data_IF_287096669321
#
_entry.id   IF_287096669321
#
_cell.length_a   1.000
_cell.length_b   1.000
_cell.length_c   1.000
_cell.angle_alpha   90.00
_cell.angle_beta   90.00
_cell.angle_gamma   90.00
#
_symmetry.space_group_name_H-M   'P 1'
#
loop_
_entity.id
_entity.type
_entity.pdbx_description
1 polymer ?
#
# COMPACT_ATOMS: atom_id res chain seq x y z
N UNK A 1 8.39 -19.79 22.35
CA UNK A 1 7.62 -21.12 21.12
C UNK A 1 6.50 -20.06 20.92
N UNK A 2 5.32 -20.27 21.46
CA UNK A 2 3.67 -20.20 21.06
C UNK A 2 3.83 -18.51 21.09
N UNK A 3 4.58 -17.63 21.07
CA UNK A 3 4.42 -15.85 21.18
C UNK A 3 5.03 -15.87 19.54
N UNK A 4 5.83 -16.25 19.35
CA UNK A 4 6.67 -15.80 17.69
C UNK A 4 5.90 -16.26 16.63
N UNK A 5 5.31 -17.75 16.95
CA UNK A 5 4.24 -18.59 16.14
C UNK A 5 3.10 -17.95 15.91
N UNK A 6 2.70 -17.31 16.71
CA UNK A 6 1.17 -16.47 17.00
C UNK A 6 1.92 -15.15 15.64
N UNK A 7 2.47 -14.47 16.37
CA UNK A 7 3.00 -12.97 15.63
C UNK A 7 3.36 -13.55 13.86
N UNK A 8 3.87 -14.14 13.61
CA UNK A 8 4.28 -14.72 12.53
C UNK A 8 3.32 -15.16 11.66
N UNK A 9 2.18 -15.94 12.33
CA UNK A 9 0.98 -16.04 11.74
C UNK A 9 -0.27 -15.14 11.28
N UNK A 10 -0.08 -14.03 12.24
CA UNK A 10 -1.11 -13.16 12.52
C UNK A 10 -0.36 -12.24 11.13
N UNK A 11 1.00 -12.02 11.29
CA UNK A 11 1.69 -11.00 10.07
C UNK A 11 1.67 -11.66 8.65
N UNK A 12 1.80 -13.22 8.55
CA UNK A 12 1.48 -13.51 7.03
C UNK A 12 -0.24 -13.17 6.81
N UNK A 13 -0.98 -13.63 7.89
CA UNK A 13 -2.65 -13.51 7.16
C UNK A 13 -2.68 -12.20 6.62
N UNK A 14 -2.36 -11.09 7.68
CA UNK A 14 -2.59 -9.36 7.33
C UNK A 14 -1.90 -9.18 6.09
N UNK A 15 -0.77 -10.06 6.05
CA UNK A 15 -0.06 -9.88 4.62
C UNK A 15 -0.86 -10.44 3.22
N UNK A 16 -1.69 -11.64 3.50
CA UNK A 16 -2.47 -12.11 2.30
C UNK A 16 -3.09 -11.37 2.18
N UNK A 17 -4.08 -10.77 3.43
CA UNK A 17 -5.05 -10.03 3.16
C UNK A 17 -5.16 -8.75 2.28
N UNK A 18 -3.48 -8.05 2.88
CA UNK A 18 -3.25 -6.97 1.58
C UNK A 18 -3.50 -6.99 0.55
N UNK A 19 -2.59 -8.29 0.05
CA UNK A 19 -2.01 -8.70 -1.39
C UNK A 19 -3.51 -9.03 -1.78
N UNK A 20 -4.47 -9.72 -1.50
CA UNK A 20 -5.77 -10.34 -2.03
C UNK A 20 -6.61 -8.62 -2.37
N UNK A 21 -6.42 -7.75 -1.10
CA UNK A 21 -6.64 -6.38 -1.65
C UNK A 21 -6.32 -5.80 -3.09
N UNK A 22 -5.22 -5.73 -3.12
CA UNK A 22 -4.56 -4.95 -4.45
C UNK A 22 -4.93 -6.12 -5.28
N UNK A 23 -5.26 -7.43 -5.43
CA UNK A 23 -4.91 -8.31 -6.32
C UNK A 23 -6.36 -7.73 -7.42
N UNK A 24 -7.34 -8.72 -6.09
CA UNK A 24 -8.89 -7.74 -6.04
C UNK A 24 -9.28 -7.09 -6.60
N UNK A 25 -8.95 -6.03 -6.08
CA UNK A 25 -9.39 -4.83 -6.64
C UNK A 25 -8.91 -4.24 -8.20
N UNK A 26 -7.52 -4.96 -8.53
CA UNK A 26 -7.20 -4.92 -10.10
C UNK A 26 -7.91 -5.42 -10.92
N UNK A 27 -8.53 -6.66 -10.28
CA UNK A 27 -9.06 -7.61 -11.09
C UNK A 27 -10.64 -7.20 -11.24
N UNK A 28 -11.63 -6.57 -10.32
CA UNK A 28 -12.52 -5.59 -10.34
C UNK A 28 -12.12 -4.26 -11.74
N UNK A 29 -11.29 -3.29 -11.25
CA UNK A 29 -11.24 -2.33 -11.71
C UNK A 29 -10.72 -2.69 -13.71
N UNK A 30 -9.91 -3.82 -13.92
CA UNK A 30 -9.92 -4.42 -15.02
C UNK A 30 -11.42 -5.03 -16.07
N UNK A 31 -12.26 -5.44 -14.73
CA UNK A 31 -13.47 -6.50 -15.56
C UNK A 31 -14.23 -5.09 -15.62
N UNK A 32 -14.50 -3.87 -14.85
CA UNK A 32 -15.30 -2.42 -14.62
C UNK A 32 -15.06 -1.81 -15.84
N UNK A 33 -13.83 -1.84 -16.50
CA UNK A 33 -13.49 -1.06 -17.74
C UNK A 33 -13.45 -1.52 -19.21
N UNK A 34 -13.47 -3.09 -19.04
CA UNK A 34 -13.41 -4.32 -20.32
C UNK A 34 -15.32 -3.85 -20.55
N UNK A 35 -15.94 -3.43 -19.70
CA UNK A 35 -17.44 -3.04 -20.31
C UNK A 35 -17.60 -1.81 -20.57
N UNK A 36 -16.64 -1.56 -20.15
CA UNK A 36 -16.68 0.08 -20.79
C UNK A 36 -16.36 0.52 -21.54
N UNK A 37 -15.55 -0.17 -22.29
CA UNK A 37 -14.52 0.11 -23.87
C UNK A 37 -15.75 0.63 -24.74
N UNK A 38 -17.33 0.02 -24.95
CA UNK A 38 -17.66 0.17 -25.65
C UNK A 38 -18.58 1.41 -25.92
N UNK A 39 -18.08 2.32 -24.91
CA UNK A 39 -19.30 3.67 -24.76
C UNK A 39 -18.27 4.88 -24.69
N UNK A 40 -17.79 5.38 -23.73
CA UNK A 40 -17.76 6.52 -23.90
C UNK A 40 -15.86 6.80 -23.29
N UNK A 41 -15.02 7.48 -23.60
CA UNK A 41 -14.12 8.03 -23.10
C UNK A 41 -13.73 8.19 -21.59
N UNK A 42 -12.99 8.30 -20.89
CA UNK A 42 -12.83 7.63 -19.42
C UNK A 42 -12.60 6.63 -18.78
N UNK A 43 -12.41 5.38 -19.28
CA UNK A 43 -12.33 4.15 -19.06
C UNK A 43 -11.28 3.77 -17.93
N UNK A 44 -9.91 4.51 -18.69
CA UNK A 44 -8.55 4.80 -18.71
C UNK A 44 -8.49 5.45 -17.27
N UNK A 45 -9.37 6.02 -16.97
CA UNK A 45 -9.36 7.47 -15.46
C UNK A 45 -10.11 6.66 -14.47
N UNK A 46 -11.07 5.71 -14.72
CA UNK A 46 -12.04 4.94 -14.45
C UNK A 46 -10.86 3.79 -13.85
N UNK A 47 -10.67 3.07 -14.59
CA UNK A 47 -9.73 2.35 -14.01
C UNK A 47 -8.69 2.11 -13.20
N UNK A 48 -7.85 3.89 -13.19
CA UNK A 48 -6.77 4.17 -12.54
C UNK A 48 -7.04 4.78 -11.08
N UNK A 49 -8.39 5.47 -11.07
CA UNK A 49 -9.10 5.40 -9.66
C UNK A 49 -9.30 4.58 -8.94
N UNK A 50 -9.86 3.54 -9.86
CA UNK A 50 -10.39 2.10 -8.43
C UNK A 50 -8.80 1.50 -8.35
N UNK A 51 -7.54 1.02 -9.23
CA UNK A 51 -7.03 0.98 -8.74
C UNK A 51 -6.18 1.24 -8.02
N UNK A 52 -5.97 2.62 -7.42
CA UNK A 52 -5.66 3.41 -6.85
C UNK A 52 -5.34 3.50 -5.40
N UNK A 53 -6.76 2.94 -5.51
CA UNK A 53 -7.60 3.04 -3.99
C UNK A 53 -7.70 1.60 -3.60
N UNK A 54 -7.77 0.65 -4.48
CA UNK A 54 -7.01 -0.85 -3.75
C UNK A 54 -5.76 -0.71 -3.32
N UNK A 55 -4.84 -0.35 -4.20
CA UNK A 55 -3.42 -0.42 -4.33
C UNK A 55 -3.21 0.78 -2.35
N UNK A 56 -3.65 1.30 -2.21
CA UNK A 56 -3.66 2.65 -0.96
C UNK A 56 -4.27 1.60 0.13
N UNK A 57 -5.48 0.69 0.09
CA UNK A 57 -5.84 0.56 1.12
C UNK A 57 -5.19 -0.94 1.37
N UNK A 58 -4.34 -1.96 0.52
CA UNK A 58 -3.77 -2.41 0.33
C UNK A 58 -2.19 -2.37 0.84
N UNK A 59 -1.94 -1.57 0.41
CA UNK A 59 -0.64 -0.98 1.20
C UNK A 59 -0.70 -0.34 3.30
N UNK A 60 -1.92 -0.38 3.36
CA UNK A 60 -2.23 0.35 4.74
C UNK A 60 -2.03 -1.50 5.72
N UNK A 61 -2.71 -2.49 5.24
CA UNK A 61 -2.73 -3.88 5.58
C UNK A 61 -1.05 -4.29 5.34
N UNK A 62 -0.60 -4.00 4.78
CA UNK A 62 0.90 -4.68 4.29
C UNK A 62 2.20 -3.77 5.23
N UNK A 63 1.92 -2.38 5.26
CA UNK A 63 2.75 -1.95 6.46
C UNK A 63 1.76 -2.19 8.10
N UNK A 64 0.99 -2.79 8.28
CA UNK A 64 0.23 -3.28 9.50
C UNK A 64 1.35 -4.70 9.64
N UNK A 65 0.96 -5.20 8.60
CA UNK A 65 2.22 -6.44 8.89
C UNK A 65 3.20 -6.42 9.11
N UNK A 66 4.04 -5.40 8.26
CA UNK A 66 5.26 -5.38 8.89
C UNK A 66 5.54 -4.24 10.23
N UNK A 67 4.83 -3.80 11.10
CA UNK A 67 4.89 -3.34 12.33
C UNK A 67 4.56 -4.46 13.23
N UNK A 68 3.94 -5.44 12.89
CA UNK A 68 4.07 -6.68 13.66
C UNK A 68 5.06 -7.11 13.83
N UNK A 69 5.63 -7.53 12.50
CA UNK A 69 6.88 -8.75 12.41
C UNK A 69 8.17 -8.19 13.04
N UNK A 70 8.00 -6.92 13.19
CA UNK A 70 9.20 -6.36 13.52
C UNK A 70 9.43 -5.70 15.30
N UNK A 71 8.14 -5.79 15.57
CA UNK A 71 7.70 -5.93 17.31
C UNK A 71 7.99 -7.32 17.95
N UNK A 72 7.94 -8.15 17.13
CA UNK A 72 7.69 -9.75 17.98
C UNK A 72 8.88 -10.47 18.20
N UNK A 73 10.19 -10.01 17.69
CA UNK A 73 11.72 -10.54 17.49
C UNK A 73 12.70 -10.52 18.85
N UNK A 74 12.83 -11.50 19.41
CA UNK A 74 13.97 -11.39 20.24
C UNK A 74 15.31 -11.79 19.95
N UNK A 75 15.70 -10.42 19.62
CA UNK A 75 17.23 -10.25 18.75
C UNK A 75 18.41 -11.63 18.98
N UNK A 76 18.74 -12.54 18.24
CA UNK A 76 19.84 -12.73 18.02
C UNK A 76 20.32 -11.81 16.57
N UNK A 77 21.78 -11.84 16.89
CA UNK A 77 22.49 -10.64 15.68
C UNK A 77 21.93 -11.17 14.12
N UNK A 78 21.99 -12.65 13.96
CA UNK A 78 22.03 -12.66 12.07
C UNK A 78 20.47 -12.73 12.34
N UNK A 79 19.29 -13.13 13.11
CA UNK A 79 18.41 -13.04 12.73
C UNK A 79 17.75 -11.39 12.42
N UNK A 80 17.98 -10.75 13.36
CA UNK A 80 17.59 -9.13 13.22
C UNK A 80 18.37 -8.54 12.08
N UNK A 81 19.30 -9.26 11.55
CA UNK A 81 19.86 -8.88 10.03
C UNK A 81 19.50 -9.12 8.76
N UNK A 82 19.08 -10.76 9.12
CA UNK A 82 18.38 -11.17 8.19
C UNK A 82 16.36 -10.44 7.88
N UNK A 83 15.93 -9.85 9.34
CA UNK A 83 14.94 -9.16 9.38
C UNK A 83 15.07 -8.17 8.92
N UNK A 84 16.01 -7.33 9.41
CA UNK A 84 16.23 -5.57 8.65
C UNK A 84 16.50 -5.71 7.03
N UNK A 85 17.03 -6.60 6.73
CA UNK A 85 17.42 -6.72 5.11
C UNK A 85 15.94 -6.37 4.97
N UNK A 86 15.16 -7.97 5.11
CA UNK A 86 13.71 -7.65 4.57
C UNK A 86 12.96 -7.09 4.44
N UNK A 87 12.75 -6.45 5.86
CA UNK A 87 11.75 -4.36 6.25
C UNK A 87 12.75 -3.64 5.35
N UNK A 88 14.20 -3.45 5.31
CA UNK A 88 14.33 -2.57 4.45
C UNK A 88 14.49 -2.31 3.06
N UNK A 89 14.44 -3.89 2.47
CA UNK A 89 13.83 -4.09 0.75
C UNK A 89 12.45 -3.33 0.72
N UNK A 90 11.06 -3.66 1.65
CA UNK A 90 10.10 -3.64 1.86
C UNK A 90 9.50 -2.10 2.16
N UNK A 91 9.88 -1.63 2.39
CA UNK A 91 10.26 -0.34 2.99
C UNK A 91 10.76 0.76 1.67
N UNK A 92 11.99 0.11 1.20
CA UNK A 92 12.35 1.04 -0.24
C UNK A 92 11.06 0.46 -1.12
N UNK A 93 10.48 -0.66 -1.61
CA UNK A 93 9.47 -0.96 -2.63
C UNK A 93 8.67 -0.41 -2.13
N UNK A 94 7.64 -0.22 -1.15
CA UNK A 94 6.55 0.06 -1.02
C UNK A 94 6.86 1.73 -1.41
N UNK A 95 7.78 2.33 -0.72
CA UNK A 95 8.00 3.71 -1.03
C UNK A 95 8.10 4.19 -2.25
N UNK A 96 8.88 3.40 -3.23
CA UNK A 96 9.44 3.59 -4.57
C UNK A 96 7.96 3.70 -5.33
N UNK A 97 6.96 2.73 -5.38
CA UNK A 97 5.99 2.44 -5.80
C UNK A 97 4.71 3.32 -5.54
N UNK A 98 4.41 4.00 -4.25
CA UNK A 98 4.02 4.96 -3.89
C UNK A 98 3.96 6.60 -4.08
N UNK A 99 5.60 6.45 -4.63
CA UNK A 99 6.12 7.82 -4.82
C UNK A 99 5.64 7.59 -6.92
N UNK A 100 5.90 6.37 -7.38
CA UNK A 100 5.71 6.36 -8.82
C UNK A 100 4.08 6.65 -9.01
N UNK A 101 3.18 5.98 -8.13
CA UNK A 101 1.94 6.10 -8.39
C UNK A 101 1.22 7.65 -8.06
N UNK A 102 1.94 8.50 -6.61
CA UNK A 102 1.61 9.90 -6.34
C UNK A 102 2.19 10.36 -7.37
N UNK A 103 3.36 10.09 -8.09
CA UNK A 103 4.03 11.76 -9.20
C UNK A 103 4.67 12.36 -7.95
N UNK A 104 4.51 12.61 -6.61
CA UNK A 104 5.21 13.52 -5.68
C UNK A 104 5.82 12.46 -4.43
N UNK A 105 6.32 13.54 -4.11
CA UNK A 105 7.06 12.47 -2.86
C UNK A 105 6.45 12.99 -1.73
N UNK A 106 6.48 11.98 -0.33
CA UNK A 106 5.41 11.72 0.30
C UNK A 106 5.60 13.02 1.19
N UNK A 107 6.96 13.67 1.42
CA UNK A 107 7.01 14.98 2.27
C UNK A 107 6.40 16.72 1.51
N UNK A 108 6.11 16.26 0.16
CA UNK A 108 5.31 17.68 -0.79
C UNK A 108 3.86 17.22 -0.55
N UNK A 109 3.13 17.90 0.72
CA UNK A 109 2.27 18.15 0.74
C UNK A 109 1.42 19.22 0.36
N UNK A 110 0.74 19.65 0.06
CA UNK A 110 0.07 20.63 -1.23
C UNK A 110 0.16 21.84 0.01
N UNK A 111 0.81 22.44 0.40
CA UNK A 111 0.29 23.95 1.75
C UNK A 111 -1.14 24.58 0.48
N UNK A 112 -2.35 23.92 1.53
CA UNK A 112 -3.50 24.42 0.93
C UNK A 112 -3.41 26.20 1.03
N UNK A 113 -3.32 27.03 -0.16
CA UNK A 113 -3.34 28.47 -0.22
C UNK A 113 -4.25 28.35 0.56
N UNK A 114 -4.36 29.01 1.99
CA UNK A 114 -5.52 29.99 2.31
C UNK A 114 -5.80 31.08 1.25
N UNK A 115 -6.75 30.90 1.06
CA UNK A 115 -7.78 31.51 0.55
C UNK A 115 -8.75 32.86 1.04
N UNK A 116 -7.34 33.40 1.34
CA UNK A 116 -7.44 35.09 2.09
C UNK A 116 -8.36 35.69 1.57
N UNK A 117 -9.49 36.10 1.67
CA UNK A 117 -10.73 36.43 1.13
C UNK A 117 -10.69 38.19 0.20
N UNK A 118 -10.48 38.18 -1.01
CA UNK A 118 -10.85 39.49 -1.30
C UNK A 118 -12.26 39.52 -0.69
N UNK A 119 -12.48 40.67 -0.57
CA UNK A 119 -14.10 41.57 -0.42
C UNK A 119 -13.96 42.21 -1.70
N UNK A 120 -15.46 42.43 -2.31
CA UNK A 120 -15.90 43.36 -3.95
C UNK A 120 -15.63 44.56 -4.07
#
# INVERSE_FOLDING_TARGET
>A
MAFYDVIETTGKVIDAVGVAVIVGGAVLALAATVGRIRGEGGAYDAFRRQLGRSILLGLEFLVAADIIRTVAVTPTAQSVAVLAGIVAIRTFLSFSLQVEMTGSWPWQRPVKAADDGQPK
#
